data_IF_428451678521
#
_entry.id   IF_428451678521
#
_cell.length_a   1.000
_cell.length_b   1.000
_cell.length_c   1.000
_cell.angle_alpha   90.00
_cell.angle_beta   90.00
_cell.angle_gamma   90.00
#
_symmetry.space_group_name_H-M   'P 1'
#
loop_
_entity.id
_entity.type
_entity.pdbx_description
1 polymer ?
#
# COMPACT_ATOMS: atom_id res chain seq x y z
N UNK A 1 -21.80 1.94 -16.67
CA UNK A 1 -20.21 2.49 -15.40
C UNK A 1 -19.27 3.23 -16.63
N UNK A 2 -18.93 4.28 -16.25
CA UNK A 2 -18.36 5.01 -16.70
C UNK A 2 -16.88 4.28 -16.24
N UNK A 3 -15.82 4.50 -17.38
CA UNK A 3 -14.84 3.54 -17.51
C UNK A 3 -14.20 4.20 -16.24
N UNK A 4 -13.95 5.32 -15.90
CA UNK A 4 -13.64 5.98 -14.17
C UNK A 4 -14.12 5.18 -13.19
N UNK A 5 -14.92 4.79 -13.29
CA UNK A 5 -15.76 4.32 -12.05
C UNK A 5 -14.57 2.56 -11.76
N UNK A 6 -14.84 2.31 -12.85
CA UNK A 6 -13.79 1.16 -12.63
C UNK A 6 -12.10 1.30 -12.35
N UNK A 7 -11.59 2.40 -12.56
CA UNK A 7 -10.34 2.94 -12.29
C UNK A 7 -10.49 3.20 -11.35
N UNK A 8 -11.47 3.95 -10.89
CA UNK A 8 -11.28 4.39 -8.83
C UNK A 8 -11.23 3.15 -8.39
N UNK A 9 -11.96 1.67 -8.45
CA UNK A 9 -12.54 0.59 -7.65
C UNK A 9 -11.53 -0.03 -7.37
N UNK A 10 -10.21 -0.19 -8.35
CA UNK A 10 -8.95 -0.43 -8.73
C UNK A 10 -8.23 -0.33 -7.30
N UNK A 11 -8.67 1.23 -6.45
CA UNK A 11 -8.14 1.40 -5.12
C UNK A 11 -8.37 0.72 -4.48
N UNK A 12 -9.74 0.64 -4.07
CA UNK A 12 -10.28 -0.55 -3.17
C UNK A 12 -9.61 -1.53 -2.95
N UNK A 13 -9.72 -2.31 -4.09
CA UNK A 13 -9.01 -4.07 -4.25
C UNK A 13 -7.57 -3.69 -3.75
N UNK A 14 -6.87 -3.09 -3.91
CA UNK A 14 -5.29 -2.47 -3.98
C UNK A 14 -5.12 -2.56 -1.96
N UNK A 15 -6.10 -1.55 -1.52
CA UNK A 15 -6.27 -1.69 0.07
C UNK A 15 -6.87 -2.43 0.62
N UNK A 16 -8.04 -3.38 0.52
CA UNK A 16 -8.50 -4.54 0.70
C UNK A 16 -6.95 -5.34 0.94
N UNK A 17 -6.36 -5.51 -0.09
CA UNK A 17 -5.53 -6.91 -0.25
C UNK A 17 -4.16 -6.33 0.71
N UNK A 18 -3.69 -4.79 0.91
CA UNK A 18 -3.11 -4.60 1.55
C UNK A 18 -3.51 -4.51 3.24
N UNK A 19 -4.50 -3.92 3.62
CA UNK A 19 -5.27 -4.53 4.97
C UNK A 19 -5.22 -6.00 5.25
N UNK A 20 -5.49 -6.63 4.16
CA UNK A 20 -6.00 -7.79 4.68
C UNK A 20 -4.35 -8.29 5.11
N UNK A 21 -3.06 -7.91 4.09
CA UNK A 21 -1.82 -8.73 4.48
C UNK A 21 -0.78 -8.29 6.17
N UNK A 22 -1.25 -7.08 6.13
CA UNK A 22 -1.07 -6.18 7.79
C UNK A 22 -1.71 -7.08 8.83
N UNK A 23 -3.30 -6.78 8.57
CA UNK A 23 -3.88 -8.21 9.90
C UNK A 23 -3.70 -9.49 9.83
N UNK A 24 -2.35 -9.77 8.62
CA UNK A 24 -2.04 -11.24 9.17
C UNK A 24 -0.22 -11.13 9.17
N UNK A 25 0.36 -9.81 9.77
CA UNK A 25 1.33 -9.72 10.34
C UNK A 25 2.48 -9.43 8.70
N UNK A 26 2.27 -9.29 7.85
CA UNK A 26 2.91 -9.52 6.92
C UNK A 26 4.18 -8.00 6.63
N UNK A 27 3.52 -6.98 7.16
CA UNK A 27 4.34 -5.87 7.64
C UNK A 27 3.43 -4.80 8.74
N UNK A 28 4.01 -4.12 9.42
CA UNK A 28 2.62 -2.72 10.40
C UNK A 28 2.59 -1.88 9.69
N UNK A 29 1.52 -1.59 9.86
CA UNK A 29 0.60 -0.48 9.40
C UNK A 29 -0.40 -0.18 10.14
N UNK A 30 -0.30 1.08 11.27
CA UNK A 30 -1.56 1.19 11.82
C UNK A 30 -2.22 2.20 10.79
N UNK A 31 -2.05 2.67 10.23
CA UNK A 31 -2.65 3.73 9.58
C UNK A 31 -3.70 3.38 8.65
N UNK A 32 -3.59 2.40 7.86
CA UNK A 32 -4.35 1.95 6.76
C UNK A 32 -6.19 1.33 7.12
N UNK A 33 -5.77 0.93 8.38
CA UNK A 33 -7.45 0.67 9.01
C UNK A 33 -8.37 1.74 8.95
N UNK A 34 -7.52 3.24 8.98
CA UNK A 34 -8.90 4.09 9.23
C UNK A 34 -9.32 4.23 7.61
N UNK A 35 -8.67 3.97 6.53
CA UNK A 35 -9.20 4.43 4.83
C UNK A 35 -9.72 3.18 4.35
N UNK A 36 -9.39 1.80 5.23
CA UNK A 36 -10.24 0.84 4.59
C UNK A 36 -10.80 -0.02 5.37
N UNK A 37 -12.31 -0.80 5.46
CA UNK A 37 -12.82 -1.62 6.58
C UNK A 37 -12.20 -2.99 6.32
N UNK A 38 -11.89 -3.78 7.17
CA UNK A 38 -11.58 -5.54 7.31
C UNK A 38 -12.50 -5.90 6.09
N UNK A 39 -12.65 -6.77 5.58
CA UNK A 39 -13.24 -8.09 4.63
C UNK A 39 -13.27 -9.44 5.27
N UNK A 40 -14.43 -10.28 5.47
CA UNK A 40 -14.47 -11.76 6.08
C UNK A 40 -13.69 -12.65 4.82
N UNK A 41 -13.39 -11.91 3.10
CA UNK A 41 -12.85 -12.65 2.07
C UNK A 41 -11.68 -12.72 2.26
N UNK A 42 -11.10 -14.07 2.29
CA UNK A 42 -9.51 -14.91 2.27
C UNK A 42 -8.98 -14.36 0.81
N UNK A 43 -7.61 -13.96 1.33
CA UNK A 43 -7.20 -13.90 0.55
C UNK A 43 -5.94 -14.82 -0.07
N UNK A 44 -5.65 -15.37 -1.03
CA UNK A 44 -4.46 -16.46 -1.06
C UNK A 44 -3.37 -16.16 -0.64
N UNK A 45 -1.95 -16.91 -0.21
CA UNK A 45 -0.59 -16.51 0.41
C UNK A 45 -0.40 -15.61 -0.39
N UNK A 46 -0.02 -16.37 -1.88
CA UNK A 46 0.52 -15.63 -2.68
C UNK A 46 0.44 -13.81 -3.29
N UNK A 47 -1.01 -13.91 -2.93
CA UNK A 47 -1.44 -12.67 -3.43
C UNK A 47 -0.84 -11.46 -1.67
N UNK A 48 -0.95 -12.06 -0.52
CA UNK A 48 0.21 -11.12 0.74
C UNK A 48 1.33 -11.30 0.60
N UNK A 49 2.09 -11.94 -0.22
CA UNK A 49 3.40 -12.51 -0.75
C UNK A 49 3.87 -11.43 -1.68
N UNK A 50 2.82 -11.03 -2.30
CA UNK A 50 3.26 -9.99 -3.56
C UNK A 50 2.80 -8.54 -3.02
N UNK A 51 2.00 -8.47 -2.24
CA UNK A 51 1.78 -7.39 -1.55
C UNK A 51 3.01 -6.86 -0.94
N UNK A 52 3.04 -7.73 0.10
CA UNK A 52 4.54 -8.03 1.19
C UNK A 52 5.83 -7.48 0.16
N UNK A 53 6.23 -8.29 -0.82
CA UNK A 53 7.15 -7.54 -1.80
C UNK A 53 7.16 -6.56 -2.50
N UNK A 54 6.47 -6.42 -3.19
CA UNK A 54 5.57 -4.43 -3.42
C UNK A 54 5.85 -3.65 -2.61
N UNK A 55 5.44 -3.92 -1.39
CA UNK A 55 5.71 -2.69 -0.74
C UNK A 55 7.01 -2.23 -0.06
N UNK A 56 7.76 -3.94 0.60
CA UNK A 56 9.22 -3.81 1.12
C UNK A 56 9.96 -2.94 0.32
N UNK A 57 9.80 -3.72 -1.07
CA UNK A 57 10.69 -3.00 -2.29
C UNK A 57 10.95 -1.81 -2.90
N UNK A 58 9.40 -1.27 -2.64
CA UNK A 58 9.00 0.78 -2.66
C UNK A 58 10.14 1.39 -1.45
N UNK A 59 9.52 0.70 -0.23
CA UNK A 59 9.82 1.41 1.01
C UNK A 59 11.95 1.41 0.77
N UNK A 60 12.26 0.27 0.29
CA UNK A 60 13.75 -0.20 0.25
C UNK A 60 14.38 1.18 -0.74
N UNK A 61 13.60 1.22 -1.86
CA UNK A 61 14.40 2.29 -2.77
C UNK A 61 13.74 3.76 -2.22
N UNK A 62 12.45 3.65 -1.58
CA UNK A 62 12.35 5.18 -0.87
C UNK A 62 13.65 5.73 0.37
N UNK A 63 13.42 5.01 1.07
CA UNK A 63 14.69 4.38 2.12
C UNK A 63 16.24 5.13 1.86
N UNK A 64 16.27 4.43 0.62
CA UNK A 64 17.48 4.75 -0.25
C UNK A 64 17.97 6.08 -0.62
N UNK A 65 16.88 6.82 -1.29
CA UNK A 65 16.58 8.26 -1.74
C UNK A 65 16.86 8.96 -1.08
N UNK A 66 16.28 8.93 -0.06
CA UNK A 66 15.98 9.54 0.95
C UNK A 66 17.47 9.80 2.05
N UNK A 67 17.90 8.55 1.86
CA UNK A 67 19.27 8.87 2.67
C UNK A 67 20.50 8.95 1.52
N UNK A 68 20.28 9.34 0.93
CA UNK A 68 20.96 9.68 -0.73
C UNK A 68 21.29 11.14 -0.83
N UNK A 69 19.92 12.06 -0.81
CA UNK A 69 19.56 12.93 -0.72
C UNK A 69 19.62 14.10 0.70
N UNK A 70 19.71 13.07 1.37
CA UNK A 70 20.12 13.66 3.00
C UNK A 70 18.75 14.18 3.59
N UNK A 71 17.64 13.42 3.13
CA UNK A 71 16.35 14.07 2.98
C UNK A 71 16.10 15.70 3.05
N UNK A 72 16.56 16.41 2.14
CA UNK A 72 16.42 17.75 0.87
C UNK A 72 15.78 17.16 -0.31
N UNK A 73 14.80 16.40 -0.34
CA UNK A 73 13.76 15.84 -1.42
C UNK A 73 12.78 16.23 -1.24
N UNK A 74 12.37 15.88 -2.56
CA UNK A 74 10.26 15.90 -2.59
C UNK A 74 9.95 14.92 -3.13
N UNK A 75 8.93 14.11 -2.96
CA UNK A 75 8.32 12.64 -3.01
C UNK A 75 6.60 13.35 -3.44
N UNK A 76 6.81 12.81 -4.93
CA UNK A 76 5.49 12.65 -5.23
C UNK A 76 4.98 11.04 -6.16
N UNK A 77 3.82 11.23 -4.94
CA UNK A 77 2.83 9.84 -4.74
C UNK A 77 2.05 10.38 -5.77
N UNK A 78 1.82 10.04 -7.31
CA UNK A 78 1.58 9.71 -8.30
C UNK A 78 0.03 8.87 -8.22
N UNK A 79 -1.07 8.89 -8.10
CA UNK A 79 -2.50 7.61 -8.09
C UNK A 79 -1.91 7.10 -6.60
N UNK A 80 -1.86 7.68 -5.76
CA UNK A 80 -1.19 7.45 -4.45
C UNK A 80 -2.63 6.26 -4.17
N UNK A 81 -3.54 6.57 -4.32
CA UNK A 81 -4.90 6.11 -3.62
C UNK A 81 -4.73 6.32 -1.95
N UNK A 82 -4.99 4.97 -1.02
CA UNK A 82 -4.83 5.07 0.09
C UNK A 82 -3.57 4.36 0.71
N UNK A 83 -2.49 5.04 0.23
CA UNK A 83 -1.22 4.71 0.50
C UNK A 83 -0.66 5.27 1.95
N UNK A 84 -0.29 5.00 2.35
CA UNK A 84 0.52 5.27 3.92
C UNK A 84 2.04 4.79 4.31
N UNK A 85 2.34 4.77 2.90
CA UNK A 85 3.98 4.08 3.02
C UNK A 85 4.84 5.38 3.36
N UNK A 86 4.61 6.78 3.44
CA UNK A 86 5.34 7.85 3.73
C UNK A 86 5.04 8.20 5.46
N UNK A 87 4.88 7.49 5.85
CA UNK A 87 3.89 7.65 7.57
C UNK A 87 4.52 5.99 8.20
N UNK A 88 4.65 5.30 7.53
CA UNK A 88 5.39 4.02 8.14
C UNK A 88 7.35 3.62 8.02
#
# INVERSE_FOLDING_TARGET
>A
MCEDDAVIATNDDAALCKRYAVAKGYWSDPYIEYFIKSTSERKAPEISRGYYARVMGMKALLDQFLTTTNYNCQIINIGAGFDTLLET
#
